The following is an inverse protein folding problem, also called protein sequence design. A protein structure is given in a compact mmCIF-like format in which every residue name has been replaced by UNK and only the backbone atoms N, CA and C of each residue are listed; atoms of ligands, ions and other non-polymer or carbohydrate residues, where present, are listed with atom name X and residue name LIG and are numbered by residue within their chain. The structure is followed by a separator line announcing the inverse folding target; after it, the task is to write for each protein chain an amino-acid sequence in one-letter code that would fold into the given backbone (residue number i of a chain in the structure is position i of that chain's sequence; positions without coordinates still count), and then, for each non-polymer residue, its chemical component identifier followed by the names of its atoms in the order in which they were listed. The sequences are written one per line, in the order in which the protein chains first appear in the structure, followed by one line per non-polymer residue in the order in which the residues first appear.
data_IF_024642302713
#
_entry.id   IF_024642302713
#
_cell.length_a   1.000
_cell.length_b   1.000
_cell.length_c   1.000
_cell.angle_alpha   90.00
_cell.angle_beta   90.00
_cell.angle_gamma   90.00
#
_symmetry.space_group_name_H-M   'P 1'
#
loop_
_entity.id
_entity.type
_entity.pdbx_description
1 polymer ?
#
# COMPACT_ATOMS: atom_id res chain seq x y z
N UNK A 1 17.50 -18.04 4.72
CA UNK A 1 17.26 -16.46 4.16
C UNK A 1 15.86 -16.93 2.96
N UNK A 2 15.48 -16.04 3.02
CA UNK A 2 14.39 -16.21 1.86
C UNK A 2 14.12 -14.88 1.10
N UNK A 3 13.67 -14.82 0.25
CA UNK A 3 13.97 -13.51 -0.57
C UNK A 3 12.28 -13.48 -1.71
N UNK A 4 11.88 -12.52 -2.23
CA UNK A 4 10.92 -12.64 -3.22
C UNK A 4 10.47 -11.29 -3.78
N UNK A 5 9.43 -11.77 -4.82
CA UNK A 5 8.83 -10.12 -5.26
C UNK A 5 7.50 -10.65 -6.21
N UNK A 6 6.86 -9.15 -6.41
CA UNK A 6 5.74 -9.88 -6.43
C UNK A 6 5.31 -8.19 -7.90
N UNK A 7 4.53 -8.59 -8.64
CA UNK A 7 4.01 -7.49 -9.23
C UNK A 7 2.67 -7.77 -9.76
N UNK A 8 1.56 -6.77 -9.40
CA UNK A 8 0.08 -6.84 -9.08
C UNK A 8 -0.37 -5.57 -10.30
N UNK A 9 -1.02 -5.42 -11.03
CA UNK A 9 -1.98 -4.62 -12.10
C UNK A 9 -3.28 -4.66 -11.66
N UNK A 10 -4.28 -3.67 -11.76
CA UNK A 10 -5.33 -3.71 -11.59
C UNK A 10 -5.88 -2.62 -12.33
N UNK A 11 -6.56 -3.27 -13.91
CA UNK A 11 -6.87 -2.62 -14.56
C UNK A 11 -8.56 -2.49 -14.49
N UNK A 12 -9.42 -1.40 -14.57
CA UNK A 12 -11.00 -0.92 -14.52
C UNK A 12 -11.24 -1.35 -16.01
N UNK A 13 -12.38 -2.35 -16.57
CA UNK A 13 -12.42 -2.07 -17.99
C UNK A 13 -13.96 -1.35 -18.25
N UNK A 14 -14.67 -0.77 -17.08
CA UNK A 14 -15.95 -0.29 -17.71
C UNK A 14 -16.04 1.04 -16.33
N UNK A 15 -17.07 1.97 -16.95
CA UNK A 15 -17.48 3.39 -16.52
C UNK A 15 -18.77 2.97 -15.26
N UNK A 16 -18.46 4.11 -14.47
CA UNK A 16 -19.71 3.49 -13.45
C UNK A 16 -20.98 4.70 -14.01
N UNK A 17 -22.53 4.23 -13.74
CA UNK A 17 -23.67 5.02 -13.84
C UNK A 17 -23.73 6.60 -14.07
N UNK A 18 -22.36 7.21 -12.86
CA UNK A 18 -21.85 8.14 -12.60
C UNK A 18 -21.26 9.04 -13.85
N UNK A 19 -20.85 8.33 -14.57
CA UNK A 19 -19.68 8.92 -15.56
C UNK A 19 -18.40 9.14 -15.84
N UNK A 20 -18.26 8.30 -14.74
CA UNK A 20 -16.34 8.00 -14.37
C UNK A 20 -15.74 6.89 -14.27
N UNK A 21 -14.58 6.50 -14.38
CA UNK A 21 -14.06 5.27 -14.49
C UNK A 21 -12.30 5.59 -13.42
N UNK A 22 -12.50 4.63 -12.62
CA UNK A 22 -11.56 5.02 -11.68
C UNK A 22 -9.98 4.26 -12.61
N UNK A 23 -9.11 4.79 -11.83
CA UNK A 23 -7.35 4.80 -12.47
C UNK A 23 -7.21 3.28 -12.63
N UNK A 24 -6.66 2.79 -13.07
CA UNK A 24 -5.72 1.68 -13.31
C UNK A 24 -4.38 1.57 -12.37
N UNK A 25 -3.97 1.00 -11.16
CA UNK A 25 -3.17 0.49 -10.54
C UNK A 25 -2.11 -0.42 -10.43
N UNK A 26 -1.18 0.28 -10.34
CA UNK A 26 -0.01 -0.41 -10.45
C UNK A 26 0.82 -1.08 -9.50
N UNK A 27 1.35 -2.30 -8.78
CA UNK A 27 2.13 -2.71 -7.84
C UNK A 27 3.50 -3.37 -8.22
N UNK A 28 4.67 -3.27 -7.58
CA UNK A 28 5.52 -4.24 -7.14
C UNK A 28 5.97 -3.59 -6.11
N UNK A 29 6.63 -5.43 -5.56
CA UNK A 29 7.40 -5.56 -3.97
C UNK A 29 8.34 -6.56 -3.88
N UNK A 30 9.07 -6.26 -3.50
CA UNK A 30 10.09 -7.16 -3.02
C UNK A 30 10.75 -6.95 -1.76
N UNK A 31 10.77 -8.46 -0.88
CA UNK A 31 11.11 -8.63 0.49
C UNK A 31 12.52 -9.32 0.10
N UNK A 32 13.08 -9.32 1.74
CA UNK A 32 13.94 -10.33 2.35
C UNK A 32 14.19 -10.71 2.93
N UNK A 33 14.31 -11.79 3.91
CA UNK A 33 14.41 -11.68 5.57
C UNK A 33 15.18 -13.15 5.72
N UNK A 34 15.82 -12.83 6.87
CA UNK A 34 17.48 -13.90 7.12
C UNK A 34 17.19 -14.33 9.02
N UNK A 35 16.97 -15.26 9.16
CA UNK A 35 17.21 -15.59 10.14
C UNK A 35 18.48 -15.25 10.89
N UNK A 36 18.31 -14.41 12.30
CA UNK A 36 19.59 -13.58 13.13
C UNK A 36 19.73 -14.99 14.12
N UNK A 37 19.39 -16.09 14.58
CA UNK A 37 18.93 -16.84 15.47
C UNK A 37 17.97 -17.94 14.91
N UNK A 38 17.92 -18.96 16.11
CA UNK A 38 17.05 -20.36 16.31
C UNK A 38 15.52 -19.86 16.10
N UNK A 39 15.38 -18.57 17.03
CA UNK A 39 14.05 -17.86 17.62
C UNK A 39 14.01 -16.28 16.90
N UNK A 40 14.31 -15.85 16.13
CA UNK A 40 14.25 -14.56 15.63
C UNK A 40 15.19 -14.56 14.24
N UNK A 41 13.85 -14.19 13.52
CA UNK A 41 14.34 -13.54 11.72
C UNK A 41 13.56 -12.06 11.53
N UNK A 42 14.78 -11.56 10.99
CA UNK A 42 14.65 -10.28 10.30
C UNK A 42 14.16 -9.63 8.90
N UNK A 43 13.54 -9.19 8.36
CA UNK A 43 12.94 -9.31 7.41
C UNK A 43 13.02 -7.37 6.74
N UNK A 44 13.45 -7.62 5.58
CA UNK A 44 12.57 -5.67 4.88
C UNK A 44 12.10 -6.18 3.44
N UNK A 45 10.53 -5.15 3.47
CA UNK A 45 9.97 -5.24 2.03
C UNK A 45 10.40 -3.91 1.98
N UNK A 46 10.25 -3.69 0.74
CA UNK A 46 10.27 -2.29 -0.28
C UNK A 46 9.14 -2.84 -1.20
N UNK A 47 8.23 -1.50 -1.15
CA UNK A 47 7.09 -1.30 -2.35
C UNK A 47 7.02 -0.08 -2.88
N UNK A 48 6.53 -0.52 -4.70
CA UNK A 48 6.36 0.70 -5.51
C UNK A 48 4.70 0.32 -5.62
N UNK A 49 4.13 1.71 -5.34
CA UNK A 49 2.70 1.97 -5.91
C UNK A 49 2.06 2.99 -6.65
N UNK A 50 1.79 3.04 -8.13
CA UNK A 50 1.69 3.98 -8.69
C UNK A 50 -0.29 3.61 -9.38
N UNK A 51 -1.08 4.89 -8.96
CA UNK A 51 -2.19 4.91 -9.23
C UNK A 51 -2.58 5.86 -10.41
N UNK A 52 -3.91 5.78 -10.97
CA UNK A 52 -3.61 6.68 -12.20
C UNK A 52 -4.74 7.54 -11.87
N UNK A 53 -4.98 8.12 -12.46
CA UNK A 53 -6.16 10.13 -11.79
C UNK A 53 -7.81 8.74 -12.49
N UNK A 54 -8.68 9.04 -12.60
CA UNK A 54 -9.85 8.70 -12.79
C UNK A 54 -9.94 9.98 -13.79
N UNK A 55 -10.46 8.95 -14.73
CA UNK A 55 -11.47 9.54 -15.85
C UNK A 55 -12.85 9.73 -16.15
N UNK A 56 -13.19 10.86 -16.60
CA UNK A 56 -14.47 11.36 -16.66
C UNK A 56 -14.70 12.17 -15.32
N UNK A 57 -16.14 12.45 -15.01
CA UNK A 57 -15.93 12.75 -13.49
C UNK A 57 -17.81 12.49 -13.10
N UNK A 58 -18.07 12.45 -11.98
CA UNK A 58 -19.42 12.79 -11.72
C UNK A 58 -19.88 14.15 -12.01
N UNK A 59 -20.89 14.83 -12.75
CA UNK A 59 -21.51 15.53 -12.93
C UNK A 59 -21.62 16.78 -11.74
N UNK A 60 -22.47 15.99 -10.05
CA UNK A 60 -22.34 16.81 -9.18
C UNK A 60 -20.93 17.15 -8.89
N UNK A 61 -20.15 16.42 -8.73
CA UNK A 61 -18.91 16.65 -8.12
C UNK A 61 -17.79 17.59 -8.92
N UNK A 62 -18.11 17.43 -10.19
CA UNK A 62 -17.02 18.37 -11.20
C UNK A 62 -17.63 19.75 -11.17
N UNK A 63 -18.25 20.47 -10.85
CA UNK A 63 -18.66 21.87 -10.61
C UNK A 63 -17.80 22.66 -10.11
N UNK A 64 -17.21 23.91 -10.71
CA UNK A 64 -15.81 24.35 -9.99
C UNK A 64 -16.14 24.75 -8.66
N UNK A 65 -17.47 25.34 -8.05
CA UNK A 65 -17.69 25.09 -6.77
C UNK A 65 -17.16 24.06 -5.83
N UNK A 66 -17.86 22.59 -6.61
CA UNK A 66 -17.09 21.58 -5.94
C UNK A 66 -16.19 21.05 -5.99
N UNK A 67 -15.48 21.32 -7.13
CA UNK A 67 -13.55 21.10 -6.97
C UNK A 67 -13.00 21.84 -6.50
N UNK A 68 -13.23 23.10 -6.14
CA UNK A 68 -12.85 24.02 -5.60
C UNK A 68 -12.67 23.97 -3.99
N UNK A 69 -13.73 23.38 -3.49
CA UNK A 69 -14.27 23.11 -2.02
C UNK A 69 -13.34 21.93 -1.35
N UNK A 70 -13.13 20.96 -1.93
CA UNK A 70 -12.67 19.94 -2.10
C UNK A 70 -11.45 19.17 -3.12
N UNK A 71 -10.15 19.26 -3.08
CA UNK A 71 -9.07 18.23 -4.37
C UNK A 71 -9.78 17.13 -4.55
N UNK A 72 -10.36 16.33 -2.92
CA UNK A 72 -10.96 14.82 -3.26
C UNK A 72 -12.08 14.53 -4.54
N UNK A 73 -12.81 16.05 -4.92
CA UNK A 73 -14.05 15.86 -6.02
C UNK A 73 -13.20 15.88 -7.06
N UNK A 74 -11.62 16.17 -7.74
CA UNK A 74 -10.76 17.09 -9.02
C UNK A 74 -10.45 15.22 -8.85
N UNK A 75 -11.09 15.00 -10.38
CA UNK A 75 -10.45 13.64 -11.34
C UNK A 75 -9.50 13.48 -11.05
N UNK A 76 -8.81 14.46 -11.42
CA UNK A 76 -7.23 14.80 -12.08
C UNK A 76 -6.62 14.45 -11.07
N UNK A 77 -6.84 14.80 -9.73
CA UNK A 77 -5.74 15.08 -8.61
C UNK A 77 -5.80 13.83 -7.56
N UNK A 78 -6.52 12.79 -7.76
CA UNK A 78 -6.60 11.37 -7.11
C UNK A 78 -5.39 10.26 -7.64
N UNK A 79 -4.51 10.76 -8.77
CA UNK A 79 -3.42 10.03 -9.43
C UNK A 79 -2.01 9.83 -8.32
N UNK A 80 -1.45 9.16 -8.13
CA UNK A 80 0.13 9.41 -7.17
C UNK A 80 1.02 8.21 -7.49
N UNK A 81 2.16 8.38 -7.08
CA UNK A 81 3.28 7.45 -6.84
C UNK A 81 3.85 7.18 -5.61
N UNK A 82 4.38 5.71 -5.14
CA UNK A 82 4.99 6.00 -4.04
C UNK A 82 5.23 4.75 -3.39
N UNK A 83 6.37 4.93 -3.02
CA UNK A 83 7.70 3.75 -2.47
C UNK A 83 7.52 4.11 -1.10
N UNK A 84 7.50 2.46 -0.42
CA UNK A 84 7.06 2.48 0.90
C UNK A 84 8.31 1.56 1.09
N UNK A 85 9.12 1.20 3.15
CA UNK A 85 9.63 0.29 3.11
C UNK A 85 9.25 -0.37 4.61
N UNK A 86 8.95 -1.59 4.51
CA UNK A 86 8.63 -1.91 5.88
C UNK A 86 10.02 -2.70 6.34
N UNK A 87 10.92 -2.78 7.02
CA UNK A 87 11.52 -3.09 8.05
C UNK A 87 10.32 -4.13 9.18
N UNK A 88 10.31 -5.63 9.41
CA UNK A 88 9.73 -6.49 10.24
C UNK A 88 11.00 -7.41 11.28
N UNK A 89 10.46 -8.10 12.15
CA UNK A 89 10.74 -8.52 12.91
C UNK A 89 9.77 -9.74 13.34
N UNK A 90 10.15 -11.20 13.16
CA UNK A 90 9.42 -12.05 13.42
C UNK A 90 10.31 -13.02 14.32
N UNK A 91 9.63 -13.74 15.82
CA UNK A 91 9.68 -13.88 16.47
C UNK A 91 9.22 -15.37 16.21
N UNK A 92 9.93 -16.35 16.69
CA UNK A 92 9.57 -17.81 16.75
C UNK A 92 9.59 -18.64 18.74
N UNK A 93 8.62 -18.37 19.16
CA UNK A 93 7.99 -18.53 20.61
C UNK A 93 8.05 -20.43 20.60
N UNK A 94 9.00 -21.14 21.46
CA UNK A 94 8.81 -22.61 21.19
C UNK A 94 7.72 -23.04 22.52
N UNK A 95 7.20 -22.30 23.12
CA UNK A 95 6.14 -22.23 24.02
C UNK A 95 4.86 -23.18 23.56
N UNK A 96 4.03 -24.26 23.82
CA UNK A 96 2.39 -24.39 23.22
C UNK A 96 2.74 -24.70 22.14
N UNK A 97 3.53 -25.50 21.26
CA UNK A 97 3.58 -26.08 19.79
C UNK A 97 4.13 -25.22 18.97
N UNK A 98 5.11 -24.08 19.18
CA UNK A 98 5.35 -23.01 18.20
C UNK A 98 4.59 -22.24 17.69
N UNK A 99 4.61 -20.87 18.25
CA UNK A 99 3.99 -19.83 18.51
C UNK A 99 5.06 -18.99 17.12
N UNK A 100 4.11 -18.16 16.18
CA UNK A 100 4.85 -17.04 15.93
C UNK A 100 4.61 -15.75 15.77
N UNK A 101 5.31 -14.72 16.31
CA UNK A 101 5.22 -13.26 16.65
C UNK A 101 5.46 -12.27 15.41
N UNK A 102 4.73 -11.64 14.78
CA UNK A 102 5.60 -10.89 13.51
C UNK A 102 5.43 -9.32 13.94
N UNK A 103 5.65 -8.71 13.76
CA UNK A 103 5.95 -6.96 13.89
C UNK A 103 6.55 -6.60 12.82
N UNK A 104 5.89 -5.65 11.84
CA UNK A 104 6.32 -4.55 10.69
C UNK A 104 6.35 -3.27 11.05
N UNK A 105 6.95 -2.10 10.46
CA UNK A 105 6.27 -0.55 10.80
C UNK A 105 6.78 -0.70 9.05
N UNK A 106 5.72 -0.11 8.41
CA UNK A 106 5.52 0.14 7.28
C UNK A 106 5.93 1.93 7.17
N UNK A 107 6.45 2.35 6.29
CA UNK A 107 6.30 4.02 5.93
C UNK A 107 7.15 4.59 4.97
N UNK A 108 6.25 5.56 4.16
CA UNK A 108 6.49 5.65 3.35
C UNK A 108 7.94 6.70 2.52
N UNK A 109 8.64 6.11 1.49
CA UNK A 109 10.65 6.46 1.89
C UNK A 109 10.37 8.02 0.19
N UNK A 110 9.34 7.71 -0.18
CA UNK A 110 9.23 8.72 -1.39
C UNK A 110 7.43 8.92 -1.71
N UNK A 111 6.69 9.71 -1.78
CA UNK A 111 5.56 10.07 -2.52
C UNK A 111 5.38 11.15 -3.28
N UNK A 112 5.05 11.26 -4.38
CA UNK A 112 4.46 11.91 -5.37
C UNK A 112 3.44 12.11 -6.18
N UNK A 113 2.34 13.21 -5.85
CA UNK A 113 0.89 13.18 -5.25
C UNK A 113 0.32 14.57 -6.84
N UNK A 114 -0.32 13.93 -7.55
CA UNK A 114 -1.02 14.70 -8.72
C UNK A 114 -1.96 16.13 -8.20
N UNK A 115 -2.24 16.11 -6.84
CA UNK A 115 -2.78 16.91 -6.11
C UNK A 115 -2.59 16.92 -4.47
N UNK A 116 -3.49 17.96 -3.78
CA UNK A 116 -3.21 18.30 -2.47
C UNK A 116 -3.77 16.69 -1.74
N UNK A 117 -2.46 15.94 -1.56
CA UNK A 117 -3.32 14.79 -0.32
C UNK A 117 -2.08 14.63 0.39
N UNK A 118 -2.81 13.81 1.96
CA UNK A 118 -1.34 13.42 3.28
C UNK A 118 -0.78 12.82 2.79
N UNK A 119 0.51 13.09 3.14
CA UNK A 119 1.60 12.08 3.64
C UNK A 119 0.81 11.04 4.04
N UNK A 120 0.87 9.86 4.11
CA UNK A 120 1.07 8.76 5.08
C UNK A 120 1.75 8.76 6.21
N UNK A 121 0.96 8.71 7.44
CA UNK A 121 2.56 8.31 8.56
C UNK A 121 2.68 6.82 8.63
N UNK A 122 3.63 6.53 9.86
CA UNK A 122 3.80 5.30 9.44
C UNK A 122 2.92 4.01 10.59
N UNK A 123 2.47 2.93 9.83
CA UNK A 123 1.90 2.05 9.97
C UNK A 123 2.64 0.92 10.78
N UNK A 124 1.99 0.60 11.70
CA UNK A 124 2.53 -0.80 12.47
C UNK A 124 1.67 -1.78 12.22
N UNK A 125 2.22 -3.12 12.10
CA UNK A 125 1.01 -4.01 12.50
C UNK A 125 1.96 -5.16 12.91
N UNK A 126 0.81 -5.74 13.45
CA UNK A 126 1.25 -7.17 14.54
C UNK A 126 0.67 -8.69 14.06
N UNK A 127 1.49 -9.42 14.22
CA UNK A 127 0.26 -10.82 13.85
C UNK A 127 1.15 -12.05 14.39
N UNK A 128 0.34 -12.24 14.83
CA UNK A 128 0.09 -13.99 15.78
C UNK A 128 -0.07 -15.45 14.73
N UNK A 129 0.66 -15.71 15.13
CA UNK A 129 0.18 -17.07 14.25
C UNK A 129 0.63 -18.67 15.19
N UNK A 130 -0.43 -19.26 15.04
CA UNK A 130 0.29 -20.85 15.75
C UNK A 130 0.46 -21.99 15.03
N UNK A 131 1.50 -22.42 15.06
CA UNK A 131 1.82 -23.40 14.03
C UNK A 131 0.99 -25.08 15.28
N UNK A 132 0.21 -25.99 14.46
CA UNK A 132 -0.04 -26.84 15.18
C UNK A 132 0.50 -28.44 14.25
#
# INVERSE_FOLDING_TARGET
MSWGAQVESLYRTGSNSLGYELGAVYQASGWLAGEVGKWLSLSARLGWKKTQNIRGADPALSTPAATAATPLNAADKQGGTRVEMGPGINFLVPVFGGQRLSFEALFALYQSVDGPQLAPGVKFAAAWQWIF
#
